data_IF_994651155286
#
_entry.id   IF_994651155286
#
_cell.length_a   1.000
_cell.length_b   1.000
_cell.length_c   1.000
_cell.angle_alpha   90.00
_cell.angle_beta   90.00
_cell.angle_gamma   90.00
#
_symmetry.space_group_name_H-M   'P 1'
#
loop_
_entity.id
_entity.type
_entity.pdbx_description
1 polymer ?
#
# COMPACT_ATOMS: atom_id res chain seq x y z
N UNK A 1 -2.56 1.04 12.29
CA UNK A 1 -1.85 1.69 11.78
C UNK A 1 -2.31 1.83 10.22
N UNK A 2 -3.44 2.86 10.03
CA UNK A 2 -3.03 3.17 8.61
C UNK A 2 -2.79 4.16 7.94
N UNK A 3 -2.48 4.43 6.58
CA UNK A 3 -1.64 5.45 5.87
C UNK A 3 -2.19 5.60 4.78
N UNK A 4 -2.21 7.33 4.73
CA UNK A 4 -2.94 7.82 3.80
C UNK A 4 -1.73 8.40 2.86
N UNK A 5 -1.49 8.22 1.30
CA UNK A 5 -0.14 8.50 0.80
C UNK A 5 0.84 8.15 1.59
N UNK A 6 1.37 6.83 1.77
CA UNK A 6 2.36 5.94 2.24
C UNK A 6 2.88 5.76 1.34
N UNK A 7 4.31 4.82 1.97
CA UNK A 7 5.12 4.50 0.57
C UNK A 7 4.25 3.89 -0.53
N UNK A 8 4.44 3.82 -1.36
CA UNK A 8 4.16 3.01 -2.56
C UNK A 8 3.02 2.89 -2.77
N UNK A 9 2.15 3.98 -2.63
CA UNK A 9 1.04 5.00 -3.27
C UNK A 9 1.44 5.11 -4.98
N UNK A 10 -0.11 5.31 -5.50
CA UNK A 10 0.02 5.34 -6.33
C UNK A 10 0.83 6.68 -6.86
N UNK A 11 1.47 6.78 -7.90
CA UNK A 11 2.28 7.77 -8.68
C UNK A 11 1.20 8.90 -9.65
N UNK A 12 0.34 9.62 -9.18
CA UNK A 12 -1.10 10.12 -9.97
C UNK A 12 -1.67 11.22 -9.53
N UNK A 13 -2.68 11.60 -9.85
CA UNK A 13 -3.24 12.84 -9.31
C UNK A 13 -3.87 12.82 -7.72
N UNK A 14 -2.87 12.76 -6.93
CA UNK A 14 -2.90 12.70 -5.30
C UNK A 14 -4.31 12.89 -4.70
N UNK A 15 -5.49 14.13 -4.83
CA UNK A 15 -6.81 13.65 -4.09
C UNK A 15 -7.15 12.39 -4.85
N UNK A 16 -7.46 12.51 -6.11
CA UNK A 16 -8.33 11.06 -6.23
C UNK A 16 -7.76 9.81 -5.92
N UNK A 17 -6.48 9.86 -5.47
CA UNK A 17 -5.88 8.36 -4.41
C UNK A 17 -6.24 9.01 -3.31
N UNK A 18 -6.00 9.67 -2.36
CA UNK A 18 -6.72 9.72 -1.41
C UNK A 18 -7.84 9.45 -1.07
N UNK A 19 -9.11 9.82 -2.04
CA UNK A 19 -10.25 9.61 -1.88
C UNK A 19 -11.03 8.05 -2.06
N UNK A 20 -10.03 6.98 -2.97
CA UNK A 20 -9.71 6.15 -3.05
C UNK A 20 -9.13 4.99 -2.10
N UNK A 21 -8.43 5.72 -1.50
CA UNK A 21 -7.66 5.00 -0.05
C UNK A 21 -8.61 5.30 1.27
N UNK A 22 -9.33 6.58 1.39
CA UNK A 22 -10.04 6.89 2.42
C UNK A 22 -11.57 5.67 2.00
N UNK A 23 -11.92 5.40 0.83
CA UNK A 23 -13.19 4.62 0.97
C UNK A 23 -12.75 2.78 1.09
N UNK A 24 -11.42 2.54 0.95
CA UNK A 24 -11.26 1.35 1.24
C UNK A 24 -11.09 1.32 2.85
N UNK A 25 -10.05 2.18 3.45
CA UNK A 25 -10.20 2.13 4.63
C UNK A 25 -11.41 1.85 5.10
N UNK A 26 -12.79 2.86 4.86
CA UNK A 26 -13.87 2.85 5.61
C UNK A 26 -14.63 1.20 5.08
N UNK A 27 -14.25 0.73 4.39
CA UNK A 27 -14.68 -0.55 3.95
C UNK A 27 -13.75 -1.93 5.15
N UNK A 28 -12.75 -1.53 5.04
CA UNK A 28 -12.28 -2.37 5.79
C UNK A 28 -12.27 -2.08 7.88
N UNK A 29 -12.33 -0.56 8.34
CA UNK A 29 -13.21 -0.81 9.43
C UNK A 29 -14.46 -1.26 9.88
N UNK A 30 -14.90 -0.93 9.16
CA UNK A 30 -16.63 -1.56 8.88
C UNK A 30 -16.72 -3.29 8.68
N UNK A 31 -15.75 -3.76 7.91
CA UNK A 31 -15.25 -5.17 7.64
C UNK A 31 -14.79 -5.82 9.33
N UNK A 32 -13.79 -4.90 9.96
CA UNK A 32 -13.20 -5.63 11.31
C UNK A 32 -14.67 -5.27 12.43
N UNK A 33 -15.26 -4.36 12.26
CA UNK A 33 -16.35 -3.84 13.45
C UNK A 33 -17.25 -4.73 13.26
N UNK A 34 -17.86 -5.70 12.40
CA UNK A 34 -18.83 -6.60 11.73
C UNK A 34 -18.50 -7.94 12.42
N UNK A 35 -17.04 -8.22 12.28
CA UNK A 35 -16.50 -9.19 12.42
C UNK A 35 -15.89 -9.04 13.82
N UNK A 36 -16.05 -7.93 15.00
CA UNK A 36 -15.55 -8.05 16.65
C UNK A 36 -13.63 -7.97 15.93
N UNK A 37 -12.78 -7.36 15.16
CA UNK A 37 -11.72 -7.46 15.14
C UNK A 37 -10.92 -6.27 15.57
N UNK A 38 -9.92 -6.43 16.36
CA UNK A 38 -9.36 -5.38 16.83
C UNK A 38 -7.77 -4.64 16.19
N UNK A 39 -7.22 -5.91 15.49
CA UNK A 39 -6.33 -5.60 14.52
C UNK A 39 -6.55 -6.20 13.27
N UNK A 40 -5.96 -5.58 12.45
CA UNK A 40 -6.03 -5.77 11.10
C UNK A 40 -4.24 -5.48 10.64
N UNK A 41 -3.33 -6.72 9.93
CA UNK A 41 -2.02 -6.14 9.75
C UNK A 41 -1.51 -6.91 8.59
N UNK A 42 -1.24 -6.90 7.35
CA UNK A 42 -0.36 -7.20 6.02
C UNK A 42 0.30 -8.33 6.87
N UNK A 43 0.07 -9.49 6.18
CA UNK A 43 0.95 -10.09 6.18
C UNK A 43 2.61 -9.73 5.82
N UNK A 44 3.55 -10.92 6.04
CA UNK A 44 4.90 -10.42 5.44
C UNK A 44 5.00 -11.08 4.20
N UNK A 45 3.93 -11.94 3.53
CA UNK A 45 4.03 -12.72 2.47
C UNK A 45 3.49 -11.40 1.70
N UNK A 46 2.35 -10.82 1.63
CA UNK A 46 1.75 -9.50 0.76
C UNK A 46 2.19 -8.64 0.86
N UNK A 47 2.96 -8.23 1.86
CA UNK A 47 4.11 -6.77 1.92
C UNK A 47 4.82 -7.19 0.86
N UNK A 48 5.62 -8.53 0.88
CA UNK A 48 6.56 -8.74 0.12
C UNK A 48 6.32 -8.79 -1.67
N UNK A 49 5.38 -8.99 -1.75
CA UNK A 49 4.63 -9.55 -3.10
C UNK A 49 3.94 -8.19 -3.36
N UNK A 50 3.60 -7.44 -3.05
CA UNK A 50 3.33 -5.86 -3.27
C UNK A 50 4.82 -5.18 -3.96
N UNK A 51 5.54 -4.88 -2.98
CA UNK A 51 7.01 -4.67 -3.18
C UNK A 51 7.37 -5.10 -4.48
N UNK A 52 7.52 -6.19 -4.81
CA UNK A 52 8.03 -7.21 -6.06
C UNK A 52 7.11 -6.39 -7.07
N UNK A 53 5.41 -6.78 -7.13
CA UNK A 53 4.71 -5.93 -8.11
C UNK A 53 4.92 -4.68 -8.23
N UNK A 54 5.56 -3.40 -7.17
CA UNK A 54 5.51 -2.44 -7.67
C UNK A 54 7.23 -2.39 -8.57
N UNK A 55 8.13 -2.95 -7.84
CA UNK A 55 8.93 -2.95 -8.96
C UNK A 55 8.94 -3.39 -10.13
N UNK A 56 8.54 -4.28 -10.24
CA UNK A 56 8.09 -4.94 -11.86
C UNK A 56 7.63 -4.08 -12.79
N UNK A 57 6.38 -3.52 -12.18
CA UNK A 57 6.24 -2.47 -13.12
C UNK A 57 6.88 -1.37 -13.16
N UNK A 58 7.52 -0.90 -12.50
CA UNK A 58 8.39 0.24 -12.63
C UNK A 58 9.22 -0.20 -13.81
N UNK A 59 10.08 -1.36 -13.76
CA UNK A 59 11.09 -1.84 -14.24
C UNK A 59 10.38 -2.44 -15.73
N UNK A 60 9.14 -2.00 -16.04
CA UNK A 60 9.08 -2.06 -17.44
C UNK A 60 8.58 -0.81 -18.08
N UNK A 61 9.27 0.31 -17.11
CA UNK A 61 9.23 1.75 -17.65
C UNK A 61 10.05 1.76 -18.56
N UNK A 62 10.74 3.15 -18.84
CA UNK A 62 11.61 3.68 -19.12
C UNK A 62 12.60 4.58 -17.78
N UNK A 63 11.58 4.80 -17.29
CA UNK A 63 12.07 5.48 -15.84
C UNK A 63 13.73 4.89 -15.18
N UNK A 64 13.94 3.52 -15.31
CA UNK A 64 14.79 2.75 -14.47
C UNK A 64 16.38 3.25 -15.14
N UNK A 65 15.72 3.14 -16.80
CA UNK A 65 16.70 3.65 -17.86
C UNK A 65 17.51 4.98 -16.99
N UNK A 66 16.35 5.89 -16.65
CA UNK A 66 16.85 7.35 -16.12
C UNK A 66 17.79 7.29 -14.91
N UNK A 67 18.00 6.34 -14.12
CA UNK A 67 19.17 6.61 -13.07
C UNK A 67 20.00 7.20 -12.50
N UNK A 68 20.38 8.25 -14.02
CA UNK A 68 20.85 9.60 -13.90
C UNK A 68 20.61 10.63 -13.49
N UNK A 69 18.86 10.64 -13.41
CA UNK A 69 18.62 11.87 -12.89
C UNK A 69 18.50 11.91 -11.27
N UNK A 70 19.00 11.34 -10.66
CA UNK A 70 18.66 11.54 -9.33
C UNK A 70 17.30 11.62 -8.64
N UNK A 71 16.19 10.96 -9.05
CA UNK A 71 15.00 11.74 -8.89
C UNK A 71 14.72 10.98 -7.38
N UNK A 72 13.96 11.96 -6.37
CA UNK A 72 13.54 11.81 -5.36
C UNK A 72 12.36 10.60 -5.25
N UNK A 73 11.43 9.85 -5.74
CA UNK A 73 10.75 8.75 -5.74
C UNK A 73 11.44 7.34 -6.06
N UNK A 74 13.13 7.81 -6.06
CA UNK A 74 13.55 6.43 -6.17
C UNK A 74 14.96 6.72 -4.78
N UNK A 75 14.60 7.86 -3.70
CA UNK A 75 14.76 7.80 -2.65
C UNK A 75 17.14 8.35 -3.10
N UNK A 76 16.77 8.37 -4.85
CA UNK A 76 18.54 8.98 -5.14
C UNK A 76 18.81 10.02 -5.05
N UNK A 77 18.14 11.45 -4.39
CA UNK A 77 18.28 12.41 -4.23
C UNK A 77 18.86 12.90 -2.74
N UNK A 78 19.16 12.18 -2.21
CA UNK A 78 19.81 12.12 -0.71
C UNK A 78 21.00 10.88 -0.90
N UNK A 79 22.18 11.23 -0.31
CA UNK A 79 23.30 10.50 -0.14
C UNK A 79 23.14 9.42 0.57
N UNK A 80 23.38 8.15 0.61
CA UNK A 80 23.44 7.30 1.62
C UNK A 80 21.69 6.60 1.59
N UNK A 81 20.75 6.96 1.29
CA UNK A 81 19.31 6.81 1.35
C UNK A 81 19.47 5.38 0.52
N UNK A 82 18.58 4.35 0.73
CA UNK A 82 18.56 3.23 0.28
C UNK A 82 17.64 3.43 -1.23
N UNK A 83 18.41 3.09 -2.30
CA UNK A 83 17.47 3.28 -3.42
C UNK A 83 16.61 2.24 -3.75
N UNK A 84 15.27 2.60 -3.98
CA UNK A 84 14.38 2.08 -4.02
C UNK A 84 12.89 2.76 -4.71
N UNK A 85 12.06 2.02 -5.70
CA UNK A 85 11.09 2.35 -5.90
C UNK A 85 9.99 3.11 -4.59
N UNK A 86 9.86 4.59 -4.70
CA UNK A 86 8.82 4.38 -3.19
C UNK A 86 7.15 4.56 -3.75
N UNK A 87 6.96 4.43 -5.09
CA UNK A 87 5.04 5.10 -5.56
C UNK A 87 4.95 4.05 -6.65
N UNK A 88 3.67 3.37 -6.80
CA UNK A 88 3.32 2.53 -7.71
C UNK A 88 3.06 3.46 -9.34
N UNK A 89 3.57 2.79 -10.34
CA UNK A 89 3.75 3.35 -11.41
C UNK A 89 3.03 3.05 -12.41
N UNK A 90 1.89 1.93 -11.62
CA UNK A 90 1.06 1.48 -12.74
C UNK A 90 -0.36 2.18 -13.41
N UNK A 91 -0.25 3.31 -12.86
CA UNK A 91 -1.55 4.39 -12.57
C UNK A 91 -2.50 4.05 -11.69
N UNK A 92 -3.43 5.42 -12.09
CA UNK A 92 -4.80 5.42 -10.99
C UNK A 92 -5.54 4.02 -11.40
N UNK A 93 -5.22 3.90 -12.31
CA UNK A 93 -6.64 2.71 -12.84
C UNK A 93 -5.91 1.46 -12.39
N UNK A 94 -4.60 1.03 -12.46
CA UNK A 94 -4.24 -0.35 -11.85
C UNK A 94 -4.43 -0.14 -10.48
N UNK A 95 -4.04 0.92 -9.86
CA UNK A 95 -3.80 1.04 -8.27
C UNK A 95 -5.16 0.77 -7.71
N UNK A 96 -6.66 1.30 -8.41
CA UNK A 96 -7.80 0.93 -8.02
C UNK A 96 -8.15 -0.16 -7.65
N UNK A 97 -7.85 -1.01 -8.97
CA UNK A 97 -7.91 -2.27 -9.25
C UNK A 97 -7.81 -3.48 -8.02
N UNK A 98 -6.38 -3.24 -7.66
CA UNK A 98 -5.59 -3.85 -6.92
C UNK A 98 -6.44 -3.17 -5.29
N UNK A 99 -6.91 -2.05 -5.03
CA UNK A 99 -7.64 -1.87 -3.87
C UNK A 99 -9.11 -2.20 -4.05
N UNK A 100 -9.48 -2.42 -5.04
CA UNK A 100 -10.62 -3.36 -5.22
C UNK A 100 -10.54 -4.62 -4.94
N UNK A 101 -9.32 -5.42 -5.44
CA UNK A 101 -9.36 -6.47 -5.49
C UNK A 101 -9.01 -6.92 -3.66
N UNK A 102 -8.61 -6.50 -3.16
CA UNK A 102 -8.21 -6.38 -1.95
C UNK A 102 -9.50 -6.29 -1.07
N UNK A 103 -10.23 -5.30 -1.20
CA UNK A 103 -11.85 -5.32 -0.26
C UNK A 103 -12.58 -6.20 -1.07
N UNK A 104 -12.86 -6.98 -2.48
CA UNK A 104 -14.01 -7.95 -2.53
C UNK A 104 -13.33 -9.28 -1.96
N UNK A 105 -12.54 -9.17 -1.81
CA UNK A 105 -11.80 -10.56 -1.43
C UNK A 105 -11.70 -10.69 0.03
N UNK A 106 -12.67 -10.31 0.86
CA UNK A 106 -12.27 -10.05 2.10
C UNK A 106 -10.76 -9.97 3.07
N UNK A 107 -10.25 -9.15 2.48
CA UNK A 107 -8.91 -7.97 2.90
C UNK A 107 -7.82 -9.64 2.98
N UNK A 108 -8.06 -10.23 1.80
CA UNK A 108 -6.68 -11.18 1.38
C UNK A 108 -5.21 -10.60 1.64
N UNK A 109 -4.58 -11.49 2.11
CA UNK A 109 -3.18 -10.53 2.69
C UNK A 109 -2.69 -10.13 3.99
N UNK A 110 -4.38 -10.02 4.65
CA UNK A 110 -4.20 -9.44 6.19
C UNK A 110 -4.47 -10.36 6.91
N UNK A 111 -3.94 -10.76 8.17
CA UNK A 111 -4.50 -11.00 9.95
C UNK A 111 -5.23 -10.07 10.55
N UNK A 112 -6.37 -10.75 10.98
CA UNK A 112 -7.19 -10.04 11.52
C UNK A 112 -6.99 -11.00 12.97
N UNK A 113 -6.73 -10.22 14.13
CA UNK A 113 -6.83 -10.46 15.45
C UNK A 113 -7.46 -9.66 16.70
N UNK A 114 -8.25 -10.19 18.00
CA UNK A 114 -8.77 -9.85 19.08
C UNK A 114 -7.74 -9.50 19.78
N UNK A 115 -7.93 -8.44 20.52
CA UNK A 115 -6.98 -7.97 21.85
C UNK A 115 -7.39 -9.10 22.58
N UNK A 116 -6.39 -9.29 23.59
CA UNK A 116 -6.99 -10.31 24.89
C UNK A 116 -8.02 -9.27 25.75
N UNK A 117 -9.03 -10.05 26.35
CA UNK A 117 -9.93 -9.34 27.17
C UNK A 117 -9.27 -9.29 28.35
N UNK A 118 -9.13 -7.75 28.60
CA UNK A 118 -8.11 -7.17 30.12
C UNK A 118 -8.98 -8.16 31.11
N UNK A 119 -8.38 -9.01 31.33
CA UNK A 119 -8.47 -9.41 32.64
C UNK A 119 -8.95 -8.34 33.82
N UNK A 120 -10.16 -8.13 34.51
CA UNK A 120 -10.63 -6.99 34.97
C UNK A 120 -10.07 -6.87 36.35
N UNK A 121 -9.09 -5.78 37.00
CA UNK A 121 -9.29 -5.83 38.33
C UNK A 121 -10.48 -5.56 38.82
#
# INVERSE_FOLDING_TARGET
MFMICGPQSAYANIPVIIEKVVEWLGRALTYMNEHGYDRMEPTTEATARWTEHVAEIFNMTLLPSGESFNSWYLGANIPGKPRRVLFYFGGAAGYFQEIEKSASHDFEGFEFSRLPVASGR
#
